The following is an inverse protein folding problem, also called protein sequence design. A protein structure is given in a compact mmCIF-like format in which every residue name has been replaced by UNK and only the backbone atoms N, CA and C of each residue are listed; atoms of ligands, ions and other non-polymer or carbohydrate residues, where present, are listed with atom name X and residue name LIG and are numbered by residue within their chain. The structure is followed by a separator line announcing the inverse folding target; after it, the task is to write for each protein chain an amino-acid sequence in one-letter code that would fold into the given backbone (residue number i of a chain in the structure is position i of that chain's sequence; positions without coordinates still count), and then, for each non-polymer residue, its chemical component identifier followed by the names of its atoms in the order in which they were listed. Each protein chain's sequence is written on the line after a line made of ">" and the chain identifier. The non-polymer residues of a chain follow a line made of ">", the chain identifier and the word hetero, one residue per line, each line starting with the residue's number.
data_IF_017924054470
#
_entry.id   IF_017924054470
#
_cell.length_a   1.000
_cell.length_b   1.000
_cell.length_c   1.000
_cell.angle_alpha   90.00
_cell.angle_beta   90.00
_cell.angle_gamma   90.00
#
_symmetry.space_group_name_H-M   'P 1'
#
loop_
_entity.id
_entity.type
_entity.pdbx_description
1 polymer ?
#
# COMPACT_ATOMS: atom_id res chain seq x y z
N UNK A 1 -7.06 -2.93 -13.84
CA UNK A 1 -7.78 -1.76 -13.31
C UNK A 1 -8.82 -1.72 -14.34
N UNK A 2 -9.31 -1.58 -15.54
CA UNK A 2 -10.25 -1.09 -16.10
C UNK A 2 -11.35 -2.05 -15.87
N UNK A 3 -11.46 -2.78 -16.23
CA UNK A 3 -12.90 -4.24 -15.55
C UNK A 3 -13.00 -3.85 -13.84
N UNK A 4 -12.02 -3.40 -12.79
CA UNK A 4 -12.76 -2.95 -11.66
C UNK A 4 -13.11 -1.67 -11.77
N UNK A 5 -12.48 -1.12 -12.34
CA UNK A 5 -13.82 0.98 -12.49
C UNK A 5 -14.50 0.85 -13.34
N UNK A 6 -14.90 -0.20 -14.35
CA UNK A 6 -16.06 -0.43 -14.95
C UNK A 6 -17.07 -1.03 -14.21
N UNK A 7 -16.36 -1.82 -13.04
CA UNK A 7 -17.66 -2.43 -11.88
C UNK A 7 -17.78 -1.43 -10.75
N UNK A 8 -17.39 -0.08 -11.35
CA UNK A 8 -17.46 0.83 -9.91
C UNK A 8 -16.49 0.53 -8.47
N UNK A 9 -15.50 -0.07 -8.82
CA UNK A 9 -14.74 0.04 -7.78
C UNK A 9 -13.60 0.87 -7.73
N UNK A 10 -13.26 1.89 -6.54
CA UNK A 10 -12.29 2.56 -6.92
C UNK A 10 -10.84 1.65 -7.25
N UNK A 11 -10.34 2.08 -8.57
CA UNK A 11 -8.98 1.65 -9.12
C UNK A 11 -8.34 2.80 -9.89
N UNK A 12 -7.19 2.91 -9.61
CA UNK A 12 -5.84 3.89 -9.95
C UNK A 12 -5.38 3.55 -11.16
N UNK A 13 -5.54 3.77 -12.72
CA UNK A 13 -4.73 3.52 -13.47
C UNK A 13 -3.15 3.44 -13.27
N UNK A 14 -3.03 4.49 -12.33
CA UNK A 14 -1.30 4.79 -12.43
C UNK A 14 -1.00 3.97 -10.89
N UNK A 15 -1.81 2.46 -10.45
CA UNK A 15 -1.29 1.91 -9.52
C UNK A 15 0.12 0.88 -9.69
N UNK A 16 1.01 0.92 -8.41
CA UNK A 16 2.09 0.34 -8.36
C UNK A 16 1.65 -0.88 -8.47
N UNK A 17 0.68 -1.87 -8.20
CA UNK A 17 -0.15 -3.18 -8.38
C UNK A 17 0.07 -3.42 -10.06
N UNK A 18 -0.24 -2.32 -10.55
CA UNK A 18 -0.31 -2.83 -12.45
C UNK A 18 0.99 -3.01 -12.86
N UNK A 19 1.88 -3.02 -11.68
CA UNK A 19 3.34 -2.70 -12.16
C UNK A 19 4.41 -4.22 -11.83
N UNK A 20 3.13 -4.83 -10.64
CA UNK A 20 3.37 -5.55 -9.93
C UNK A 20 5.05 -5.32 -8.79
N UNK A 21 4.48 -4.36 -8.07
CA UNK A 21 5.97 -3.28 -7.47
C UNK A 21 4.61 -3.10 -6.15
N UNK A 22 3.92 -3.19 -5.74
CA UNK A 22 3.01 -2.94 -4.61
C UNK A 22 2.61 -4.56 -4.35
N UNK A 23 1.92 -4.36 -2.82
CA UNK A 23 1.46 -5.39 -2.09
C UNK A 23 0.66 -5.05 -1.04
N UNK A 24 -1.04 -5.73 -1.01
CA UNK A 24 -1.51 -4.83 0.31
C UNK A 24 -1.65 -5.95 1.07
N UNK A 25 -1.20 -5.88 2.37
CA UNK A 25 -0.55 -7.19 3.42
C UNK A 25 -1.78 -6.87 4.33
N UNK A 26 -2.99 -7.95 4.99
CA UNK A 26 -3.83 -7.91 6.00
C UNK A 26 -3.34 -7.83 7.24
N UNK A 27 -4.28 -6.85 7.76
CA UNK A 27 -3.99 -5.78 8.96
C UNK A 27 -4.97 -5.28 9.76
N UNK A 28 -5.24 -6.34 11.06
CA UNK A 28 -6.77 -5.30 11.43
C UNK A 28 -6.88 -5.19 13.05
N UNK A 29 -5.79 -4.96 13.60
CA UNK A 29 -5.60 -4.83 14.90
C UNK A 29 -4.02 -3.88 15.21
N UNK A 30 -4.32 -3.02 15.73
CA UNK A 30 -2.88 -1.76 16.24
C UNK A 30 -1.64 -2.05 17.06
N UNK A 31 -1.75 -3.78 17.63
CA UNK A 31 -0.62 -4.22 18.12
C UNK A 31 0.65 -4.52 16.67
N UNK A 32 -0.57 -5.51 15.89
CA UNK A 32 0.55 -6.27 14.66
C UNK A 32 1.06 -5.21 13.60
N UNK A 33 -0.29 -4.19 13.70
CA UNK A 33 0.05 -2.50 12.61
C UNK A 33 1.32 -2.57 12.96
N UNK A 34 1.45 -1.55 14.79
CA UNK A 34 2.60 -1.34 15.05
C UNK A 34 4.02 -2.11 14.95
N UNK A 35 4.02 -3.01 14.90
CA UNK A 35 5.07 -3.79 14.49
C UNK A 35 5.55 -4.59 13.02
N UNK A 36 4.01 -4.67 12.14
CA UNK A 36 4.59 -4.96 10.51
C UNK A 36 4.90 -3.42 10.12
N UNK A 37 4.77 -2.47 10.74
CA UNK A 37 5.55 -1.09 9.93
C UNK A 37 6.85 -0.91 10.27
N UNK A 38 7.17 -1.52 11.67
CA UNK A 38 8.49 -1.21 12.09
C UNK A 38 9.08 -2.30 11.17
N UNK A 39 8.61 -3.78 10.93
CA UNK A 39 9.53 -4.67 10.16
C UNK A 39 9.65 -3.76 8.43
N UNK A 40 8.87 -3.13 8.16
CA UNK A 40 8.58 -3.01 6.36
C UNK A 40 9.81 -2.05 6.35
N UNK A 41 9.92 -0.65 7.70
CA UNK A 41 10.82 -0.02 7.67
C UNK A 41 12.02 -0.24 7.72
N UNK A 42 12.65 -1.20 8.81
CA UNK A 42 13.86 -1.98 8.82
C UNK A 42 14.49 -2.63 7.79
N UNK A 43 13.29 -3.48 6.79
CA UNK A 43 13.97 -4.16 5.64
C UNK A 43 13.73 -3.11 4.34
N UNK A 44 13.51 -1.71 4.42
CA UNK A 44 14.00 -0.62 3.55
C UNK A 44 12.81 -0.28 2.87
N UNK A 45 11.60 -0.72 2.88
CA UNK A 45 10.34 -0.26 1.96
C UNK A 45 10.16 1.61 2.10
N UNK A 46 9.74 2.29 1.19
CA UNK A 46 10.04 3.97 1.52
C UNK A 46 8.84 4.35 1.18
N UNK A 47 8.08 3.31 0.77
CA UNK A 47 6.30 4.34 0.51
C UNK A 47 5.33 3.45 1.41
N UNK A 48 4.57 3.47 2.33
CA UNK A 48 3.67 2.98 2.78
C UNK A 48 2.26 3.74 3.39
N UNK A 49 1.12 3.16 2.73
CA UNK A 49 -0.12 3.33 3.07
C UNK A 49 -0.60 2.45 4.29
N UNK A 50 -1.83 3.25 4.70
CA UNK A 50 -2.55 2.59 6.26
C UNK A 50 -3.85 2.79 5.92
N UNK A 51 -4.24 1.95 5.99
CA UNK A 51 -5.90 1.41 6.43
C UNK A 51 -6.25 0.80 7.41
N UNK A 52 -7.30 0.81 7.43
CA UNK A 52 -8.14 0.32 8.02
C UNK A 52 -7.68 -1.22 8.55
N UNK A 53 -8.07 -2.12 7.59
CA UNK A 53 -7.91 -3.71 7.06
C UNK A 53 -6.30 -4.17 6.41
N UNK A 54 -5.50 -3.66 6.35
CA UNK A 54 -4.33 -3.22 5.33
C UNK A 54 -3.35 -2.63 5.47
N UNK A 55 -2.29 -3.03 4.95
CA UNK A 55 -0.76 -2.04 5.23
C UNK A 55 -0.42 -2.06 3.58
N UNK A 56 -0.62 -1.04 2.89
CA UNK A 56 -0.14 -1.11 1.43
C UNK A 56 1.32 -0.62 1.53
N UNK A 57 2.31 -1.81 0.85
CA UNK A 57 3.52 -1.04 0.59
C UNK A 57 4.06 -1.42 -1.21
N UNK A 58 4.89 -0.45 -1.79
CA UNK A 58 5.43 -0.71 -3.08
C UNK A 58 7.04 -0.11 -3.24
N UNK A 59 7.50 -0.94 -4.19
CA UNK A 59 9.08 0.33 -4.54
C UNK A 59 9.11 0.79 -5.91
N UNK A 60 7.60 1.21 -6.23
CA UNK A 60 7.43 2.23 -7.52
C UNK A 60 8.32 3.27 -7.18
N UNK A 61 9.68 3.22 -7.74
CA UNK A 61 10.98 4.04 -7.87
C UNK A 61 10.26 5.82 -8.85
N UNK A 62 8.68 4.87 -9.22
CA UNK A 62 8.50 6.85 -10.78
C UNK A 62 7.27 7.17 -9.50
N UNK A 63 7.53 7.16 -8.42
CA UNK A 63 6.70 7.31 -7.45
C UNK A 63 7.28 8.59 -6.19
N UNK A 64 7.08 9.87 -6.06
CA UNK A 64 7.51 9.94 -4.43
C UNK A 64 7.83 8.76 -3.45
N UNK A 65 9.08 8.93 -3.03
CA UNK A 65 9.45 8.24 -2.37
C UNK A 65 9.33 8.73 -0.66
N UNK A 66 9.69 7.93 -0.12
CA UNK A 66 9.71 8.49 1.57
C UNK A 66 8.77 9.11 2.57
N UNK A 67 7.36 8.49 1.75
CA UNK A 67 6.40 8.49 2.42
C UNK A 67 5.49 8.00 3.36
N UNK A 68 4.80 8.14 4.06
CA UNK A 68 3.81 7.29 4.82
C UNK A 68 2.11 8.09 4.71
N UNK A 69 1.19 7.37 4.41
CA UNK A 69 0.22 8.36 4.35
C UNK A 69 -1.21 7.28 5.18
N UNK A 70 -2.85 7.77 5.11
CA UNK A 70 -3.27 7.21 5.67
C UNK A 70 -4.97 6.86 4.00
N UNK A 71 -5.56 6.16 4.31
CA UNK A 71 -6.65 5.92 3.19
C UNK A 71 -7.82 6.61 4.01
N UNK A 72 -8.56 7.37 3.58
CA UNK A 72 -9.86 8.23 3.78
C UNK A 72 -10.97 7.31 3.88
#
# INVERSE_FOLDING_TARGET
>A
NESLASRGYKASPNSSHCKGLAVDIACNNSIDRYHLINCLLDVGFKRIGIANSFIHVDIDKDKSQEVMWTYA
#
